data_IF_307822198859
#
_entry.id   IF_307822198859
#
_cell.length_a   1.000
_cell.length_b   1.000
_cell.length_c   1.000
_cell.angle_alpha   90.00
_cell.angle_beta   90.00
_cell.angle_gamma   90.00
#
_symmetry.space_group_name_H-M   'P 1'
#
loop_
_entity.id
_entity.type
_entity.pdbx_description
1 polymer ?
#
# COMPACT_ATOMS: atom_id res chain seq x y z
N UNK A 1 26.46 2.52 -11.28
CA UNK A 1 26.26 3.15 -9.58
C UNK A 1 27.51 3.51 -8.93
N UNK A 2 27.86 4.45 -8.20
CA UNK A 2 29.12 4.25 -7.68
C UNK A 2 28.44 3.46 -6.17
N UNK A 3 29.37 3.18 -5.36
CA UNK A 3 29.34 2.22 -4.50
C UNK A 3 28.18 2.86 -2.94
N UNK A 4 28.92 4.74 -3.26
CA UNK A 4 28.12 5.13 -2.65
C UNK A 4 26.65 5.34 -2.65
N UNK A 5 26.27 5.40 -3.72
CA UNK A 5 24.76 5.55 -4.42
C UNK A 5 24.15 4.31 -3.73
N UNK A 6 24.82 3.48 -3.92
CA UNK A 6 24.23 2.08 -3.49
C UNK A 6 24.14 2.04 -1.58
N UNK A 7 24.39 2.38 -1.60
CA UNK A 7 24.50 2.71 0.02
C UNK A 7 23.69 3.70 0.39
N UNK A 8 23.17 4.47 0.16
CA UNK A 8 22.49 5.39 -0.21
C UNK A 8 21.29 5.15 -0.13
N UNK A 9 21.24 4.03 -1.27
CA UNK A 9 19.66 4.13 -1.38
C UNK A 9 19.06 2.81 -0.91
N UNK A 10 20.32 2.00 -0.37
CA UNK A 10 19.81 1.09 0.50
C UNK A 10 19.50 1.45 1.95
N UNK A 11 19.74 2.62 2.18
CA UNK A 11 19.90 3.06 3.80
C UNK A 11 18.32 3.58 3.70
N UNK A 12 17.92 4.39 2.71
CA UNK A 12 16.46 5.21 2.18
C UNK A 12 15.24 3.65 2.25
N UNK A 13 15.34 3.19 1.59
CA UNK A 13 14.58 2.11 1.27
C UNK A 13 14.38 0.75 2.25
N UNK A 14 15.67 0.40 3.22
CA UNK A 14 15.31 -0.27 4.13
C UNK A 14 14.61 0.15 5.37
N UNK A 15 15.00 1.71 5.30
CA UNK A 15 14.55 2.22 6.69
C UNK A 15 13.09 2.60 6.51
N UNK A 16 12.73 3.09 5.24
CA UNK A 16 11.23 3.03 4.85
C UNK A 16 10.42 1.75 4.83
N UNK A 17 10.65 0.65 4.24
CA UNK A 17 10.40 -0.51 4.71
C UNK A 17 10.13 -0.44 6.17
N UNK A 18 11.09 -0.37 7.03
CA UNK A 18 11.02 -1.45 8.39
C UNK A 18 10.07 0.12 8.90
N UNK A 19 9.73 0.90 8.67
CA UNK A 19 8.96 2.17 9.56
C UNK A 19 7.39 1.82 8.37
N UNK A 20 7.65 1.98 7.65
CA UNK A 20 5.74 1.48 7.12
C UNK A 20 5.23 0.05 7.24
N UNK A 21 6.57 -0.86 7.52
CA UNK A 21 5.59 -2.45 7.72
C UNK A 21 5.71 -2.41 9.67
N UNK A 22 6.06 -1.40 10.31
CA UNK A 22 5.70 -1.18 11.98
C UNK A 22 6.12 -2.91 12.44
N UNK A 23 6.79 -4.07 12.28
CA UNK A 23 6.63 -5.15 12.54
C UNK A 23 8.13 -5.48 12.96
N UNK A 24 8.31 -6.52 13.92
CA UNK A 24 9.83 -6.72 13.55
C UNK A 24 10.07 -8.06 13.05
N UNK A 25 11.49 -7.82 12.21
CA UNK A 25 12.27 -8.68 11.56
C UNK A 25 13.37 -9.07 11.33
N UNK A 26 14.21 -10.05 11.55
CA UNK A 26 15.55 -10.54 11.24
C UNK A 26 16.17 -9.59 10.25
N UNK A 27 17.51 -9.39 10.15
CA UNK A 27 18.07 -9.18 9.15
C UNK A 27 17.60 -10.39 7.72
N UNK A 28 17.89 -11.37 8.06
CA UNK A 28 17.33 -12.37 7.14
C UNK A 28 16.03 -12.56 6.16
N UNK A 29 14.82 -11.80 7.14
CA UNK A 29 13.80 -11.38 6.81
C UNK A 29 13.78 -10.25 5.74
N UNK A 30 14.31 -9.53 6.18
CA UNK A 30 14.00 -7.84 5.62
C UNK A 30 14.96 -8.30 4.18
N UNK A 31 16.30 -8.76 4.36
CA UNK A 31 16.44 -9.51 2.81
C UNK A 31 15.53 -10.04 2.18
N UNK A 32 15.33 -10.91 2.39
CA UNK A 32 13.64 -11.54 1.56
C UNK A 32 12.75 -10.87 1.30
N UNK A 33 12.27 -10.21 2.27
CA UNK A 33 11.15 -9.46 2.09
C UNK A 33 11.25 -8.38 0.89
N UNK A 34 12.90 -7.80 0.75
CA UNK A 34 13.22 -6.52 -0.29
C UNK A 34 13.74 -7.40 -1.66
N UNK A 35 13.30 -8.91 -1.53
CA UNK A 35 13.09 -9.89 -2.49
C UNK A 35 15.00 -9.60 -3.17
N UNK A 36 15.55 -9.62 -2.55
CA UNK A 36 17.07 -9.46 -2.88
C UNK A 36 17.82 -8.26 -3.25
N UNK A 37 17.05 -7.20 -2.70
CA UNK A 37 17.46 -5.78 -4.17
C UNK A 37 19.10 -5.58 -3.60
N UNK A 38 19.20 -5.77 -2.29
CA UNK A 38 20.49 -5.39 -1.39
C UNK A 38 21.20 -6.77 -0.99
N UNK A 39 22.24 -6.04 -1.35
CA UNK A 39 23.12 -7.56 -0.81
C UNK A 39 22.92 -7.60 0.61
N UNK A 40 23.07 -9.40 1.86
CA UNK A 40 22.56 -9.50 2.61
C UNK A 40 23.18 -8.55 4.24
N UNK A 41 24.22 -8.87 3.79
CA UNK A 41 25.88 -7.77 4.46
C UNK A 41 25.38 -6.08 4.73
N UNK A 42 24.68 -5.86 3.16
CA UNK A 42 24.48 -4.64 3.45
C UNK A 42 23.29 -4.65 4.05
N UNK A 43 22.15 -4.92 3.94
CA UNK A 43 20.90 -5.56 4.45
C UNK A 43 20.87 -4.98 5.92
N UNK A 44 21.97 -5.95 6.77
CA UNK A 44 22.35 -5.56 8.22
C UNK A 44 23.25 -4.91 8.81
N UNK A 45 23.97 -4.52 7.67
CA UNK A 45 25.40 -2.97 7.98
C UNK A 45 23.80 -1.50 8.11
N UNK A 46 23.11 -1.79 7.20
CA UNK A 46 22.25 -0.31 7.51
C UNK A 46 21.14 -0.42 8.61
N UNK A 47 20.60 -1.85 8.71
CA UNK A 47 19.77 -2.42 10.06
C UNK A 47 20.62 -1.77 11.12
N UNK A 48 21.57 -2.20 11.45
CA UNK A 48 22.78 -1.71 12.66
C UNK A 48 23.06 -0.53 12.69
N UNK A 49 22.75 0.13 11.98
CA UNK A 49 22.83 1.70 11.63
C UNK A 49 21.73 2.60 12.44
N UNK A 50 20.51 2.05 11.69
CA UNK A 50 19.63 2.77 12.20
C UNK A 50 19.20 2.69 13.73
N UNK A 51 19.79 1.37 13.97
CA UNK A 51 19.53 0.75 15.67
C UNK A 51 20.23 1.68 16.41
N UNK A 52 21.48 1.73 15.91
CA UNK A 52 22.45 3.21 16.38
C UNK A 52 22.17 4.53 16.33
N UNK A 53 21.24 5.18 15.55
CA UNK A 53 21.06 6.62 15.22
C UNK A 53 19.54 6.17 16.11
N UNK A 54 18.76 5.42 16.09
CA UNK A 54 17.45 5.54 17.34
C UNK A 54 16.54 5.41 16.41
N UNK A 55 16.50 5.55 14.94
CA UNK A 55 15.53 5.14 14.39
C UNK A 55 14.93 3.70 14.62
N UNK A 56 15.65 2.81 14.50
CA UNK A 56 14.59 1.57 14.94
C UNK A 56 15.74 1.06 16.13
N UNK A 57 14.57 0.07 16.65
CA UNK A 57 15.35 -0.82 17.91
C UNK A 57 15.67 -2.07 17.85
N UNK A 58 16.55 -2.77 18.17
CA UNK A 58 17.07 -4.17 18.41
C UNK A 58 16.62 -4.84 19.85
N UNK A 59 16.46 -5.74 19.23
CA UNK A 59 16.66 -6.79 20.75
C UNK A 59 17.11 -8.76 19.97
N UNK A 60 17.34 -8.94 21.17
CA UNK A 60 18.36 -9.88 20.67
C UNK A 60 16.80 -11.48 21.25
N UNK A 61 16.71 -12.18 20.05
CA UNK A 61 15.96 -13.24 20.62
C UNK A 61 16.57 -14.83 20.35
N UNK A 62 16.96 -15.50 21.26
CA UNK A 62 17.49 -16.41 21.35
C UNK A 62 19.16 -16.32 21.08
N UNK A 63 19.34 -16.59 19.56
CA UNK A 63 20.69 -16.72 19.12
C UNK A 63 20.43 -15.22 17.85
N UNK A 64 19.54 -14.56 17.21
CA UNK A 64 18.75 -14.11 16.58
C UNK A 64 18.66 -12.23 16.73
N UNK A 65 19.21 -11.65 16.35
CA UNK A 65 18.64 -10.57 16.30
C UNK A 65 17.58 -9.79 15.62
N UNK A 66 16.88 -9.27 15.88
CA UNK A 66 15.55 -8.28 15.55
C UNK A 66 15.83 -7.21 15.63
N UNK A 67 14.81 -6.14 14.47
CA UNK A 67 14.98 -4.88 14.41
C UNK A 67 13.36 -4.85 14.15
N UNK A 68 13.26 -3.44 14.81
CA UNK A 68 11.61 -2.67 15.11
C UNK A 68 11.34 -1.34 14.75
N UNK A 69 10.83 -0.27 14.08
CA UNK A 69 10.41 0.95 14.78
C UNK A 69 10.22 1.42 15.66
N UNK A 70 11.08 2.47 16.02
CA UNK A 70 11.12 2.74 17.27
C UNK A 70 9.79 3.53 18.08
N UNK A 71 9.45 3.26 19.16
CA UNK A 71 8.15 3.72 19.01
C UNK A 71 8.06 4.33 20.30
N UNK A 72 9.09 4.82 20.91
CA UNK A 72 9.05 5.70 22.40
C UNK A 72 8.66 7.09 21.94
N UNK A 73 8.79 7.63 20.79
CA UNK A 73 8.44 9.06 20.43
C UNK A 73 7.28 9.06 20.12
N UNK A 74 6.39 8.24 20.19
CA UNK A 74 4.94 8.08 19.39
C UNK A 74 3.74 8.64 20.71
N UNK A 75 3.63 9.88 20.30
CA UNK A 75 2.52 10.31 21.19
C UNK A 75 1.01 9.50 21.31
N UNK A 76 1.18 9.50 22.90
CA UNK A 76 0.28 8.77 23.73
C UNK A 76 -1.01 9.60 23.52
N UNK A 77 -2.11 8.92 22.92
CA UNK A 77 -3.62 9.00 22.57
C UNK A 77 -4.15 8.63 24.12
N UNK A 78 -4.78 9.69 24.48
CA UNK A 78 -5.68 9.87 25.99
C UNK A 78 -7.03 8.89 25.24
N UNK A 79 -7.77 8.58 26.29
CA UNK A 79 -9.01 7.75 25.69
C UNK A 79 -10.03 8.01 25.33
N UNK A 80 -9.96 10.21 25.58
CA UNK A 80 -11.24 10.77 24.87
C UNK A 80 -10.61 10.94 23.17
N UNK A 81 -9.19 10.71 23.09
CA UNK A 81 -8.80 10.79 21.71
C UNK A 81 -8.88 9.85 21.21
N UNK A 82 -8.95 8.84 21.39
CA UNK A 82 -9.30 7.48 20.87
C UNK A 82 -10.38 7.33 20.55
N UNK A 83 -11.46 7.49 21.60
CA UNK A 83 -12.48 7.57 21.29
C UNK A 83 -13.44 8.27 20.16
N UNK A 84 -12.70 9.41 19.92
CA UNK A 84 -12.80 10.65 18.90
C UNK A 84 -12.57 10.17 17.96
N UNK A 85 -11.00 9.68 17.83
CA UNK A 85 -10.36 8.44 16.35
C UNK A 85 -11.48 7.49 15.90
N UNK A 86 -11.73 6.40 17.41
CA UNK A 86 -13.01 5.98 16.61
C UNK A 86 -14.45 6.29 16.09
N UNK A 87 -15.35 6.95 16.24
CA UNK A 87 -16.31 7.88 15.78
C UNK A 87 -16.00 8.47 14.47
N UNK A 88 -14.83 9.13 14.43
CA UNK A 88 -14.29 9.36 12.84
C UNK A 88 -14.12 8.35 11.95
N UNK A 89 -13.23 7.22 12.58
CA UNK A 89 -13.38 5.75 11.49
C UNK A 89 -14.97 5.20 11.70
N UNK A 90 -15.56 5.15 12.47
CA UNK A 90 -17.02 4.68 12.34
C UNK A 90 -17.52 5.66 10.71
N UNK A 91 -17.70 6.71 10.87
CA UNK A 91 -18.39 8.02 10.02
C UNK A 91 -17.62 7.70 8.72
N UNK A 92 -16.60 8.15 8.83
CA UNK A 92 -16.04 7.77 7.42
C UNK A 92 -16.04 6.39 6.41
N UNK A 93 -16.28 5.26 7.54
CA UNK A 93 -16.55 4.08 7.03
C UNK A 93 -17.83 3.61 6.31
N UNK A 94 -18.82 4.20 6.89
CA UNK A 94 -20.32 4.74 6.55
C UNK A 94 -19.87 5.28 5.33
N UNK A 95 -19.66 6.46 4.90
CA UNK A 95 -19.30 7.10 4.09
C UNK A 95 -18.98 6.66 3.11
N UNK A 96 -17.90 5.98 3.06
CA UNK A 96 -17.29 5.03 2.06
C UNK A 96 -18.11 3.87 1.74
N UNK A 97 -18.94 3.13 2.61
CA UNK A 97 -19.92 2.11 2.13
C UNK A 97 -21.31 2.77 1.38
N UNK A 98 -21.56 3.97 1.47
CA UNK A 98 -22.37 4.69 0.58
C UNK A 98 -21.86 5.06 -0.71
N UNK A 99 -20.68 5.80 -0.57
CA UNK A 99 -20.22 6.31 -2.40
C UNK A 99 -19.77 5.24 -3.01
N UNK A 100 -19.77 3.54 -2.31
CA UNK A 100 -19.10 2.29 -3.05
C UNK A 100 -20.37 2.12 -3.45
N UNK A 101 -21.25 1.96 -2.65
CA UNK A 101 -22.76 1.79 -3.14
C UNK A 101 -23.45 2.30 -4.33
N UNK A 102 -23.38 3.66 -4.35
CA UNK A 102 -23.52 4.31 -5.38
C UNK A 102 -22.51 4.46 -6.82
N UNK A 103 -21.57 4.33 -6.62
CA UNK A 103 -20.29 4.00 -7.58
C UNK A 103 -20.88 3.00 -8.38
N UNK A 104 -21.10 1.82 -7.66
CA UNK A 104 -21.57 0.30 -8.40
C UNK A 104 -23.21 0.38 -8.65
N UNK A 105 -24.08 1.35 -8.54
CA UNK A 105 -25.21 1.69 -9.14
C UNK A 105 -25.27 2.44 -10.07
N UNK A 106 -24.19 3.57 -10.48
CA UNK A 106 -24.15 3.73 -11.41
C UNK A 106 -23.25 3.08 -12.80
N UNK A 107 -22.22 2.36 -12.36
CA UNK A 107 -21.49 1.27 -13.15
C UNK A 107 -22.29 0.27 -13.53
N UNK A 108 -23.41 -0.11 -12.86
CA UNK A 108 -24.47 -0.66 -13.27
C UNK A 108 -25.90 -0.18 -14.55
N UNK A 109 -25.95 0.79 -13.58
CA UNK A 109 -26.96 1.43 -15.28
C UNK A 109 -26.36 1.88 -16.26
N UNK A 110 -25.22 2.62 -16.30
CA UNK A 110 -24.27 2.67 -17.46
C UNK A 110 -24.04 1.38 -18.72
N UNK A 111 -23.63 0.20 -17.94
CA UNK A 111 -23.97 -1.10 -18.25
C UNK A 111 -24.83 -1.26 -19.20
N UNK A 112 -26.00 -1.16 -18.36
CA UNK A 112 -27.33 -1.28 -19.34
C UNK A 112 -27.30 -0.12 -20.18
N UNK A 113 -26.84 0.90 -19.98
CA UNK A 113 -27.45 1.80 -20.93
C UNK A 113 -26.89 1.43 -22.46
N UNK A 114 -25.33 1.07 -22.19
CA UNK A 114 -24.89 0.49 -23.31
C UNK A 114 -25.22 -1.10 -24.11
N UNK A 115 -25.40 -1.55 -23.36
CA UNK A 115 -26.51 -2.88 -24.11
C UNK A 115 -27.53 -2.46 -24.45
N UNK A 116 -28.25 -1.47 -24.49
CA UNK A 116 -29.40 -1.14 -25.19
C UNK A 116 -29.10 -0.33 -26.28
N UNK A 117 -27.87 0.64 -26.61
CA UNK A 117 -27.75 1.21 -27.70
C UNK A 117 -27.49 0.37 -28.53
N UNK A 118 -26.21 -0.78 -28.39
CA UNK A 118 -25.97 -2.11 -28.86
C UNK A 118 -26.52 -2.57 -30.06
N UNK A 119 -28.21 -3.08 -30.21
CA UNK A 119 -28.95 -3.59 -31.14
C UNK A 119 -29.43 -2.43 -31.93
N UNK A 120 -29.72 -1.31 -31.12
CA UNK A 120 -30.24 0.29 -32.61
C UNK A 120 -29.13 0.59 -33.34
N UNK A 121 -28.21 0.41 -33.34
CA UNK A 121 -27.12 0.40 -34.24
C UNK A 121 -26.80 -0.13 -34.85
N UNK A 122 -26.87 -1.59 -34.80
CA UNK A 122 -26.26 -2.91 -35.63
C UNK A 122 -27.75 -2.84 -36.50
N UNK A 123 -29.06 -2.88 -35.67
CA UNK A 123 -30.32 -2.77 -36.87
C UNK A 123 -30.19 -1.81 -37.92
N UNK A 124 -29.80 -0.15 -37.26
CA UNK A 124 -29.93 1.25 -38.43
C UNK A 124 -28.81 1.05 -39.82
N UNK A 125 -27.66 0.04 -39.04
CA UNK A 125 -26.66 -0.62 -39.94
C UNK A 125 -27.11 -0.99 -41.19
N UNK A 126 -27.84 -2.11 -40.76
CA UNK A 126 -28.41 -3.20 -41.60
C UNK A 126 -28.87 -2.72 -42.71
N UNK A 127 -30.31 -1.84 -41.97
CA UNK A 127 -31.48 -1.36 -42.65
C UNK A 127 -30.74 -0.01 -43.64
N UNK A 128 -29.73 0.57 -43.01
CA UNK A 128 -28.73 1.37 -44.53
C UNK A 128 -28.47 0.74 -44.98
N UNK A 129 -27.14 -0.52 -44.96
CA UNK A 129 -27.01 -1.16 -45.89
C UNK A 129 -27.57 -1.38 -46.99
N UNK A 130 -28.76 -1.94 -46.65
CA UNK A 130 -30.11 -2.34 -47.23
C UNK A 130 -30.35 -1.32 -48.53
N UNK A 131 -30.58 -0.43 -47.94
CA UNK A 131 -31.28 0.50 -48.55
C UNK A 131 -30.54 1.94 -49.39
N UNK A 132 -29.19 1.91 -49.31
CA UNK A 132 -27.98 2.15 -50.08
C UNK A 132 -27.49 1.60 -51.42
N UNK A 133 -27.88 -0.01 -51.36
CA UNK A 133 -27.20 -1.20 -52.39
C UNK A 133 -28.03 -1.47 -53.31
N UNK A 134 -29.62 -0.73 -53.59
CA UNK A 134 -30.41 -1.58 -54.19
C UNK A 134 -30.65 0.10 -54.88
#
# INVERSE_FOLDING_TARGET
MSKNDLEHKAFAKITEYMVEQNRPYSATDVYANLRQEFGKTLVLKVLESCAASGTLKEKMIGKQKIFYANQENLEVCDEAAIADLDSQIGCLSEELKSLTAQNKEIQNGTQLSIISLLPVHAYLYIYICIYIYI
#
